data_IF_995943633430
#
_entry.id   IF_995943633430
#
_cell.length_a   1.000
_cell.length_b   1.000
_cell.length_c   1.000
_cell.angle_alpha   90.00
_cell.angle_beta   90.00
_cell.angle_gamma   90.00
#
_symmetry.space_group_name_H-M   'P 1'
#
loop_
_entity.id
_entity.type
_entity.pdbx_description
1 polymer ?
#
# COMPACT_ATOMS: atom_id res chain seq x y z
N UNK A 1 -22.63 9.14 -8.00
CA UNK A 1 -21.39 10.38 -8.36
C UNK A 1 -20.64 8.86 -7.69
N UNK A 2 -19.21 9.22 -7.63
CA UNK A 2 -18.07 8.08 -7.55
C UNK A 2 -17.02 9.11 -7.03
N UNK A 3 -16.36 9.21 -5.63
CA UNK A 3 -15.61 9.65 -4.48
C UNK A 3 -14.85 8.50 -4.66
N UNK A 4 -13.34 9.30 -5.04
CA UNK A 4 -11.84 8.70 -4.50
C UNK A 4 -11.12 8.88 -3.55
N UNK A 5 -10.56 8.64 -2.39
CA UNK A 5 -10.16 9.63 -1.16
C UNK A 5 -8.74 8.71 -1.00
N UNK A 6 -7.90 9.47 -1.72
CA UNK A 6 -6.35 8.80 -1.02
C UNK A 6 -6.06 8.88 0.35
N UNK A 7 -5.49 7.98 1.17
CA UNK A 7 -4.79 8.06 2.64
C UNK A 7 -3.80 7.83 2.45
N UNK A 8 -2.63 8.63 2.50
CA UNK A 8 -1.56 8.90 2.77
C UNK A 8 -0.80 8.85 4.35
N UNK A 9 0.66 8.88 4.62
CA UNK A 9 0.69 8.59 5.86
C UNK A 9 1.89 7.57 6.82
N UNK A 10 2.81 7.73 7.45
CA UNK A 10 3.49 6.83 7.95
C UNK A 10 3.27 6.04 8.20
N UNK A 11 4.42 4.59 7.98
CA UNK A 11 4.26 3.25 8.35
C UNK A 11 3.91 3.08 9.84
N UNK A 12 2.78 2.11 9.93
CA UNK A 12 1.86 2.38 11.18
C UNK A 12 1.44 3.58 11.65
N UNK A 13 1.46 4.25 11.07
CA UNK A 13 0.45 5.55 11.40
C UNK A 13 -1.37 5.27 11.94
N UNK A 14 -1.58 3.69 11.96
CA UNK A 14 -3.19 3.84 11.88
C UNK A 14 -3.97 3.57 10.67
N UNK A 15 -3.65 4.47 9.74
CA UNK A 15 -4.10 4.13 7.96
C UNK A 15 -5.17 2.78 8.41
N UNK A 16 -4.95 1.35 8.23
CA UNK A 16 -5.67 0.34 8.19
C UNK A 16 -6.58 0.87 9.35
N UNK A 17 -6.47 1.05 10.13
CA UNK A 17 -7.68 1.14 11.22
C UNK A 17 -8.61 2.72 10.84
N UNK A 18 -7.75 3.27 10.47
CA UNK A 18 -8.86 4.25 9.59
C UNK A 18 -9.58 3.66 8.90
N UNK A 19 -8.99 3.01 7.75
CA UNK A 19 -10.04 2.74 6.55
C UNK A 19 -10.80 2.00 7.15
N UNK A 20 -10.70 0.77 8.13
CA UNK A 20 -11.86 -0.38 8.88
C UNK A 20 -12.84 0.42 9.06
N UNK A 21 -13.12 1.57 9.97
CA UNK A 21 -14.10 2.59 10.69
C UNK A 21 -14.57 3.44 9.29
N UNK A 22 -14.05 3.40 8.60
CA UNK A 22 -14.22 4.38 7.09
C UNK A 22 -15.55 3.45 7.12
N UNK A 23 -15.31 1.93 6.11
CA UNK A 23 -16.03 1.20 5.50
C UNK A 23 -17.00 0.82 6.54
N UNK A 24 -16.76 0.66 7.71
CA UNK A 24 -18.21 0.66 8.91
C UNK A 24 -19.57 1.52 8.55
N UNK A 25 -18.67 3.03 8.58
CA UNK A 25 -19.61 4.01 8.78
C UNK A 25 -19.87 4.57 7.22
N UNK A 26 -19.44 4.37 6.17
CA UNK A 26 -19.54 4.48 4.57
C UNK A 26 -20.82 3.45 4.26
N UNK A 27 -21.50 3.59 3.62
CA UNK A 27 -22.75 2.52 2.53
C UNK A 27 -21.63 2.50 1.20
N UNK A 28 -21.93 1.17 0.45
CA UNK A 28 -21.45 1.37 -0.55
C UNK A 28 -19.61 1.60 -0.64
N UNK A 29 -19.20 1.40 0.41
CA UNK A 29 -17.35 1.78 0.39
C UNK A 29 -16.64 0.92 0.11
N UNK A 30 -15.72 0.92 -0.64
CA UNK A 30 -14.40 -0.22 -1.37
C UNK A 30 -12.93 0.57 -0.29
N UNK A 31 -12.35 -0.53 -0.40
CA UNK A 31 -10.74 -0.02 0.54
C UNK A 31 -9.70 -0.83 -0.70
N UNK A 32 -9.17 -0.64 -1.23
CA UNK A 32 -8.32 -0.78 -2.00
C UNK A 32 -6.56 -0.56 -0.93
N UNK A 33 -5.75 -1.26 -0.33
CA UNK A 33 -4.83 -1.07 0.45
C UNK A 33 -3.42 -1.11 -0.67
N UNK A 34 -2.30 -0.20 -0.69
CA UNK A 34 -1.35 0.08 -1.38
C UNK A 34 -0.19 -1.58 -1.24
N UNK A 35 -0.53 -2.12 0.19
CA UNK A 35 0.53 -3.23 1.12
C UNK A 35 -0.28 -4.23 0.12
N UNK A 36 -1.25 -4.70 -0.51
CA UNK A 36 -1.81 -5.92 -1.46
C UNK A 36 -1.30 -5.90 -2.70
N UNK A 37 -0.31 -5.15 -2.77
CA UNK A 37 -0.10 -4.94 -5.03
C UNK A 37 1.97 -5.01 -4.63
N UNK A 38 2.12 -5.65 -3.40
CA UNK A 38 4.04 -5.61 -3.25
C UNK A 38 4.33 -6.57 -4.51
N UNK A 39 5.21 -6.75 -4.37
CA UNK A 39 5.91 -7.43 -5.55
C UNK A 39 6.58 -9.03 -4.55
N UNK A 40 5.91 -9.99 -5.24
CA UNK A 40 6.32 -11.48 -4.67
C UNK A 40 7.89 -11.68 -4.14
N UNK A 41 8.20 -11.98 -3.05
CA UNK A 41 9.22 -11.85 -1.89
C UNK A 41 11.29 -12.09 -3.48
N UNK A 42 10.77 -13.09 -4.41
CA UNK A 42 11.68 -13.51 -5.23
C UNK A 42 11.47 -12.64 -6.53
N UNK A 43 11.06 -11.45 -6.72
CA UNK A 43 10.89 -10.37 -7.88
C UNK A 43 11.48 -9.56 -7.09
N UNK A 44 11.98 -9.15 -5.66
CA UNK A 44 12.42 -7.77 -4.91
C UNK A 44 13.83 -7.98 -5.01
N UNK A 45 14.38 -7.10 -5.70
CA UNK A 45 16.10 -6.61 -5.87
C UNK A 45 16.81 -6.86 -4.22
N UNK A 46 17.81 -7.52 -4.69
CA UNK A 46 18.31 -7.50 -2.96
C UNK A 46 19.53 -6.11 -3.13
N UNK A 47 19.75 -5.56 -2.06
CA UNK A 47 20.49 -4.36 -2.01
C UNK A 47 21.99 -4.75 -1.46
N UNK A 48 23.08 -3.86 -1.31
CA UNK A 48 24.46 -4.27 -1.32
C UNK A 48 24.48 -5.25 -0.32
N UNK A 49 23.56 -4.49 0.93
CA UNK A 49 23.86 -4.91 2.32
C UNK A 49 22.98 -6.04 2.15
N UNK A 50 22.67 -7.15 1.53
CA UNK A 50 21.93 -8.40 1.41
C UNK A 50 20.35 -8.23 1.93
N UNK A 51 19.67 -7.04 1.93
CA UNK A 51 18.53 -6.80 2.32
C UNK A 51 17.84 -6.88 1.11
N UNK A 52 16.55 -7.17 1.25
CA UNK A 52 15.39 -7.25 -0.03
C UNK A 52 14.67 -5.84 0.16
N UNK A 53 15.37 -4.78 -0.92
CA UNK A 53 15.41 -3.63 -1.14
C UNK A 53 13.62 -3.46 -0.78
N UNK A 54 13.43 -2.86 0.50
CA UNK A 54 12.34 -2.41 1.02
C UNK A 54 11.47 -1.56 0.40
N UNK A 55 11.66 -0.55 -0.36
CA UNK A 55 11.79 0.84 -0.62
C UNK A 55 10.81 0.93 -1.55
N UNK A 56 9.36 1.48 -1.40
CA UNK A 56 8.21 1.42 -2.41
C UNK A 56 8.59 2.03 -3.44
N UNK A 57 9.62 2.55 -3.95
CA UNK A 57 10.28 3.14 -5.51
C UNK A 57 10.33 1.86 -6.30
N UNK A 58 11.45 0.87 -5.49
CA UNK A 58 11.86 -1.13 -6.01
C UNK A 58 10.94 -1.55 -6.24
N UNK A 59 10.08 -1.46 -5.84
CA UNK A 59 8.71 -2.44 -5.60
C UNK A 59 8.41 -2.11 -6.29
N UNK A 60 7.66 -1.29 -7.37
CA UNK A 60 6.73 -1.06 -8.47
C UNK A 60 7.83 -0.83 -9.65
N UNK A 61 6.74 -1.60 -10.53
CA UNK A 61 7.07 -1.42 -12.15
C UNK A 61 7.84 0.04 -12.54
N UNK A 62 8.76 0.79 -12.93
CA UNK A 62 9.16 2.35 -13.35
C UNK A 62 8.99 2.37 -15.00
N UNK A 63 8.32 1.32 -15.37
CA UNK A 63 7.97 1.46 -16.75
C UNK A 63 6.22 1.18 -17.08
N UNK A 64 5.49 1.84 -16.27
CA UNK A 64 3.91 1.59 -16.30
C UNK A 64 4.01 3.28 -16.35
#
# INVERSE_FOLDING_TARGET
>A
MKNIIGIGGVTNGGKTTLTDRLIKNLPNCCVLHQDDFFKPQHQIEVGEDGFPCTTHSSQYDKNI
#
